data_IF_843380054388
#
_entry.id   IF_843380054388
#
_cell.length_a   1.000
_cell.length_b   1.000
_cell.length_c   1.000
_cell.angle_alpha   90.00
_cell.angle_beta   90.00
_cell.angle_gamma   90.00
#
_symmetry.space_group_name_H-M   'P 1'
#
loop_
_entity.id
_entity.type
_entity.pdbx_description
1 polymer ?
#
# COMPACT_ATOMS: atom_id res chain seq x y z
N UNK A 1 -10.63 18.62 -30.60
CA UNK A 1 -9.60 19.76 -29.30
C UNK A 1 -8.62 18.76 -29.27
N UNK A 2 -7.46 18.94 -30.02
CA UNK A 2 -6.12 19.60 -29.62
C UNK A 2 -6.21 19.78 -28.40
N UNK A 3 -5.17 19.57 -27.89
CA UNK A 3 -3.81 19.56 -26.91
C UNK A 3 -4.26 19.64 -25.39
N UNK A 4 -4.28 19.25 -24.45
CA UNK A 4 -3.61 19.21 -22.99
C UNK A 4 -2.15 18.60 -22.96
N UNK A 5 -0.96 19.68 -23.26
CA UNK A 5 0.49 19.51 -23.38
C UNK A 5 0.35 20.69 -22.33
N UNK A 6 1.41 20.05 -21.45
CA UNK A 6 1.95 21.66 -20.61
C UNK A 6 0.86 21.62 -19.21
N UNK A 7 1.12 21.23 -17.50
CA UNK A 7 1.94 21.79 -17.11
C UNK A 7 2.59 20.97 -16.10
N UNK A 8 3.61 20.07 -16.35
CA UNK A 8 4.83 19.66 -15.34
C UNK A 8 6.05 20.18 -15.91
N UNK A 9 6.45 21.01 -15.14
CA UNK A 9 8.28 21.61 -15.11
C UNK A 9 8.75 21.69 -13.40
N UNK A 10 9.00 20.68 -13.40
CA UNK A 10 9.94 20.97 -11.82
C UNK A 10 11.53 20.39 -12.61
N UNK A 11 12.00 22.03 -12.78
CA UNK A 11 13.58 21.87 -13.16
C UNK A 11 13.37 21.03 -11.49
N UNK A 12 14.73 20.26 -11.29
CA UNK A 12 15.86 20.59 -10.15
C UNK A 12 16.81 19.59 -10.69
N UNK A 13 18.09 19.75 -10.75
CA UNK A 13 19.25 18.97 -10.56
C UNK A 13 19.42 18.70 -9.16
N UNK A 14 19.90 17.50 -8.84
CA UNK A 14 20.58 16.76 -8.15
C UNK A 14 21.25 15.81 -8.40
N UNK A 15 22.46 14.86 -8.12
CA UNK A 15 22.85 13.62 -9.28
C UNK A 15 22.09 12.66 -8.11
N UNK A 16 22.13 11.40 -8.57
CA UNK A 16 21.73 10.26 -8.48
C UNK A 16 23.14 9.45 -8.67
N UNK A 17 24.09 9.15 -7.37
CA UNK A 17 24.90 8.21 -7.57
C UNK A 17 24.65 6.65 -7.81
N UNK A 18 24.54 6.36 -9.18
CA UNK A 18 24.38 4.75 -9.44
C UNK A 18 25.75 4.22 -9.73
N UNK A 19 26.09 3.44 -8.38
CA UNK A 19 27.32 2.66 -8.16
C UNK A 19 26.71 1.11 -8.69
N UNK A 20 27.08 1.19 -10.20
CA UNK A 20 26.83 -0.07 -10.67
C UNK A 20 28.47 -1.28 -10.48
N UNK A 21 28.21 -2.10 -9.77
CA UNK A 21 28.97 -3.36 -9.91
C UNK A 21 29.29 -3.76 -11.06
N UNK A 22 29.90 -3.41 -11.69
CA UNK A 22 30.29 -4.60 -12.80
C UNK A 22 31.29 -5.88 -12.16
N UNK A 23 30.17 -6.87 -12.23
CA UNK A 23 30.27 -8.29 -12.66
C UNK A 23 30.47 -8.89 -13.84
N UNK A 24 32.03 -8.55 -13.92
CA UNK A 24 32.41 -9.56 -15.54
C UNK A 24 32.37 -11.71 -15.09
N UNK A 25 31.56 -11.35 -16.30
CA UNK A 25 30.93 -13.01 -16.45
C UNK A 25 31.98 -13.14 -18.02
N UNK A 26 32.85 -13.42 -17.84
CA UNK A 26 33.45 -14.08 -18.95
C UNK A 26 32.67 -14.67 -19.86
N UNK A 27 32.96 -14.69 -21.44
CA UNK A 27 32.46 -15.24 -22.85
C UNK A 27 32.95 -16.78 -23.16
N UNK A 28 31.87 -17.21 -23.34
CA UNK A 28 32.48 -18.72 -24.23
C UNK A 28 30.88 -19.33 -25.22
N UNK A 29 31.22 -18.50 -26.47
CA UNK A 29 30.86 -19.24 -27.54
C UNK A 29 31.05 -20.52 -28.42
N UNK A 30 30.38 -20.86 -28.92
CA UNK A 30 30.25 -22.23 -29.64
C UNK A 30 29.70 -23.45 -29.29
N UNK A 31 28.22 -23.69 -30.44
CA UNK A 31 28.18 -23.92 -31.91
C UNK A 31 28.49 -25.84 -31.93
N UNK A 32 27.22 -25.80 -32.01
CA UNK A 32 27.24 -26.81 -33.09
C UNK A 32 25.75 -27.68 -32.89
N UNK A 33 24.81 -27.49 -34.39
CA UNK A 33 23.51 -28.21 -34.38
C UNK A 33 23.43 -29.57 -34.53
N UNK A 34 22.36 -30.12 -35.45
CA UNK A 34 21.89 -31.07 -35.24
C UNK A 34 22.23 -32.51 -35.90
N UNK A 35 21.44 -34.17 -35.71
CA UNK A 35 20.82 -34.41 -36.76
C UNK A 35 20.21 -35.21 -36.08
N UNK A 36 19.09 -35.02 -37.06
CA UNK A 36 18.41 -36.46 -37.87
C UNK A 36 17.29 -36.87 -37.29
N UNK A 37 15.74 -37.52 -38.25
CA UNK A 37 14.32 -37.40 -38.65
C UNK A 37 14.84 -39.22 -38.22
N UNK A 38 13.37 -39.50 -37.78
CA UNK A 38 12.86 -40.15 -38.15
C UNK A 38 11.70 -40.26 -37.28
N UNK A 39 9.93 -40.13 -38.23
CA UNK A 39 8.72 -40.22 -38.42
C UNK A 39 8.24 -41.72 -37.67
N UNK A 40 7.44 -41.34 -36.87
CA UNK A 40 6.45 -42.73 -37.23
C UNK A 40 5.25 -42.13 -36.01
N UNK A 41 3.53 -41.55 -36.84
CA UNK A 41 2.43 -41.66 -36.39
C UNK A 41 2.27 -42.97 -36.07
N UNK A 42 1.47 -43.30 -35.12
CA UNK A 42 -0.02 -44.07 -35.48
C UNK A 42 -1.11 -42.80 -34.74
N UNK A 43 -2.07 -42.87 -34.98
CA UNK A 43 -3.54 -42.29 -34.86
C UNK A 43 -3.86 -43.63 -33.56
N UNK A 44 -4.68 -43.05 -31.99
CA UNK A 44 -5.50 -44.14 -31.75
C UNK A 44 -6.32 -43.29 -30.85
N UNK A 45 -7.62 -42.99 -30.99
CA UNK A 45 -8.91 -42.36 -30.06
C UNK A 45 -9.47 -43.39 -29.03
N UNK A 46 -9.31 -42.48 -28.31
CA UNK A 46 -10.34 -43.25 -27.12
C UNK A 46 -10.04 -41.75 -26.56
N UNK A 47 -10.72 -41.31 -25.89
CA UNK A 47 -12.22 -40.92 -25.55
C UNK A 47 -12.42 -39.40 -24.15
N UNK A 48 -13.35 -39.27 -24.00
CA UNK A 48 -13.48 -38.13 -23.03
C UNK A 48 -14.29 -39.03 -21.63
N UNK A 49 -13.23 -39.08 -20.78
CA UNK A 49 -13.40 -39.37 -19.03
C UNK A 49 -14.43 -38.71 -18.75
N UNK A 50 -15.84 -38.23 -18.66
CA UNK A 50 -16.46 -37.31 -17.44
C UNK A 50 -16.34 -38.08 -16.26
N UNK A 51 -15.54 -37.25 -15.93
CA UNK A 51 -15.24 -37.30 -14.00
C UNK A 51 -16.51 -36.49 -13.50
N UNK A 52 -17.72 -37.38 -13.25
CA UNK A 52 -18.83 -37.36 -12.00
C UNK A 52 -18.31 -36.18 -11.04
N UNK A 53 -19.32 -34.96 -10.68
CA UNK A 53 -18.91 -34.31 -9.35
C UNK A 53 -19.26 -35.37 -8.04
N UNK A 54 -18.25 -35.13 -7.21
CA UNK A 54 -18.95 -35.96 -6.10
C UNK A 54 -19.45 -34.82 -5.33
N UNK A 55 -20.62 -35.30 -4.61
CA UNK A 55 -21.35 -34.65 -3.93
C UNK A 55 -21.04 -34.37 -2.77
N UNK A 56 -20.74 -32.77 -1.55
CA UNK A 56 -20.62 -32.64 -0.41
C UNK A 56 -21.45 -33.03 0.48
N UNK A 57 -21.23 -33.87 1.58
CA UNK A 57 -21.63 -34.79 2.87
C UNK A 57 -21.60 -33.83 3.62
N UNK A 58 -22.27 -32.87 4.12
CA UNK A 58 -22.31 -32.11 5.46
C UNK A 58 -23.46 -33.29 6.64
N UNK A 59 -23.48 -33.92 7.53
CA UNK A 59 -24.62 -34.14 8.43
C UNK A 59 -24.24 -33.26 9.52
N UNK A 60 -25.61 -33.46 9.86
CA UNK A 60 -26.33 -31.87 10.74
C UNK A 60 -25.82 -31.94 12.64
N UNK A 61 -25.72 -31.18 13.08
CA UNK A 61 -26.26 -31.20 14.21
C UNK A 61 -25.52 -31.35 15.64
N UNK A 62 -24.92 -29.95 16.22
CA UNK A 62 -25.39 -29.89 17.72
C UNK A 62 -25.94 -28.42 17.95
N UNK A 63 -27.25 -28.68 18.79
CA UNK A 63 -28.21 -27.67 19.43
C UNK A 63 -27.85 -27.36 20.99
N UNK A 64 -28.56 -25.98 21.74
CA UNK A 64 -28.52 -25.80 22.95
C UNK A 64 -27.22 -25.67 23.70
N UNK A 65 -27.14 -25.01 24.63
CA UNK A 65 -28.01 -23.90 25.49
C UNK A 65 -27.47 -22.85 25.78
N UNK A 66 -28.19 -21.61 26.13
CA UNK A 66 -28.64 -20.57 27.31
C UNK A 66 -27.67 -21.22 28.74
N UNK A 67 -27.00 -19.87 29.70
CA UNK A 67 -27.28 -19.70 30.52
C UNK A 67 -27.70 -18.33 30.89
N UNK A 68 -28.58 -17.99 31.67
CA UNK A 68 -28.80 -16.81 32.65
C UNK A 68 -29.47 -17.46 33.62
N UNK A 69 -29.44 -16.93 35.18
CA UNK A 69 -30.01 -16.79 36.36
C UNK A 69 -29.63 -15.04 37.02
N UNK A 70 -30.35 -14.51 37.67
CA UNK A 70 -30.80 -13.40 38.29
C UNK A 70 -30.07 -13.85 39.61
N UNK A 71 -30.66 -12.73 40.91
CA UNK A 71 -30.43 -11.66 41.06
C UNK A 71 -30.44 -11.01 42.39
N UNK A 72 -30.16 -9.80 42.72
CA UNK A 72 -30.36 -9.04 43.96
C UNK A 72 -29.69 -9.49 45.37
N UNK A 73 -28.98 -8.55 45.94
CA UNK A 73 -29.30 -8.92 47.21
C UNK A 73 -28.77 -6.97 47.58
N UNK A 74 -30.17 -7.02 48.46
CA UNK A 74 -30.36 -4.91 48.76
C UNK A 74 -30.25 -5.09 50.33
N UNK A 75 -29.49 -3.68 50.63
CA UNK A 75 -29.78 -3.41 52.04
C UNK A 75 -29.86 -4.07 53.41
N UNK A 76 -29.62 -3.43 54.49
CA UNK A 76 -29.62 -1.98 54.73
C UNK A 76 -28.32 -1.37 54.99
N UNK A 77 -28.78 0.16 55.12
CA UNK A 77 -27.42 1.30 55.33
C UNK A 77 -27.38 1.39 56.87
N UNK A 78 -26.91 2.53 57.80
CA UNK A 78 -26.36 3.91 58.07
C UNK A 78 -25.43 4.60 58.74
N UNK A 79 -24.70 5.14 58.92
CA UNK A 79 -24.91 6.61 58.53
C UNK A 79 -23.62 7.27 58.82
N UNK A 80 -23.77 8.83 57.71
CA UNK A 80 -22.78 9.81 58.51
C UNK A 80 -20.68 9.84 59.27
N UNK A 81 -20.42 10.10 57.75
CA UNK A 81 -20.11 11.90 58.04
C UNK A 81 -18.97 12.42 56.56
N UNK A 82 -19.49 13.66 56.26
CA UNK A 82 -18.72 14.27 55.67
C UNK A 82 -18.29 15.33 56.55
N UNK A 83 -17.16 16.16 56.62
CA UNK A 83 -17.03 17.39 55.11
C UNK A 83 -15.72 17.23 54.10
N UNK A 84 -15.73 18.04 53.09
CA UNK A 84 -14.72 18.60 52.83
C UNK A 84 -14.10 18.20 51.32
N UNK A 85 -14.61 18.44 50.28
CA UNK A 85 -13.72 19.17 48.86
C UNK A 85 -12.65 18.39 48.72
N UNK A 86 -12.35 16.99 48.37
CA UNK A 86 -11.19 16.36 47.32
C UNK A 86 -11.70 16.75 46.13
N UNK A 87 -11.00 17.41 45.36
CA UNK A 87 -10.86 17.31 43.89
C UNK A 87 -10.66 16.63 42.88
N UNK A 88 -11.44 15.48 42.74
CA UNK A 88 -11.56 14.23 42.54
C UNK A 88 -10.70 15.08 40.39
N UNK A 89 -9.47 15.03 40.48
CA UNK A 89 -9.33 15.92 38.87
C UNK A 89 -9.89 14.14 38.17
N UNK A 90 -10.36 14.34 37.45
CA UNK A 90 -10.81 13.52 36.32
C UNK A 90 -9.92 12.95 35.13
N UNK A 91 -9.07 11.89 35.42
CA UNK A 91 -8.59 11.33 34.59
C UNK A 91 -8.62 11.27 33.18
N UNK A 92 -8.86 12.25 31.98
CA UNK A 92 -9.77 12.10 30.99
C UNK A 92 -8.44 11.40 30.42
N UNK A 93 -8.85 10.42 29.80
CA UNK A 93 -7.46 9.98 28.50
C UNK A 93 -6.10 10.83 28.31
N UNK A 94 -5.77 11.30 28.43
CA UNK A 94 -4.73 12.48 27.70
C UNK A 94 -4.69 12.13 25.93
N UNK A 95 -5.48 12.71 25.45
CA UNK A 95 -5.03 13.08 23.92
C UNK A 95 -3.42 12.87 23.86
N UNK A 96 -2.71 12.19 23.04
CA UNK A 96 -1.60 12.41 23.10
C UNK A 96 -0.99 13.42 22.48
N UNK A 97 -0.43 14.83 23.35
CA UNK A 97 -0.54 16.43 23.00
C UNK A 97 1.03 16.49 21.61
N UNK A 98 0.30 16.77 21.01
CA UNK A 98 1.22 17.52 19.64
C UNK A 98 2.40 17.02 19.73
N UNK A 99 3.21 16.12 19.34
CA UNK A 99 4.78 15.81 19.30
C UNK A 99 4.95 16.65 18.11
N UNK A 100 4.64 18.18 18.40
CA UNK A 100 5.53 19.66 17.76
C UNK A 100 6.84 18.91 17.67
N UNK A 101 7.44 18.18 17.12
CA UNK A 101 9.31 17.99 16.75
C UNK A 101 8.78 17.38 15.41
N UNK A 102 7.75 17.47 14.67
CA UNK A 102 8.01 16.98 13.06
C UNK A 102 8.28 17.74 12.36
N UNK A 103 9.53 18.05 12.45
CA UNK A 103 10.68 19.03 11.13
C UNK A 103 10.93 18.02 10.56
N UNK A 104 10.69 17.53 8.84
CA UNK A 104 11.14 16.43 8.02
C UNK A 104 10.25 15.12 7.95
N UNK A 105 9.99 14.44 10.09
CA UNK A 105 9.94 13.18 9.49
C UNK A 105 8.61 12.73 8.60
N UNK A 106 8.25 11.88 8.44
CA UNK A 106 7.18 11.29 7.91
C UNK A 106 5.77 11.08 8.99
N UNK A 107 4.56 11.25 8.30
CA UNK A 107 3.28 11.40 9.31
C UNK A 107 3.31 9.89 10.28
N UNK A 108 2.97 9.75 11.66
CA UNK A 108 2.55 8.31 11.54
C UNK A 108 1.26 7.53 10.86
N UNK A 109 0.95 6.57 11.46
CA UNK A 109 -0.19 5.59 10.92
C UNK A 109 0.17 5.52 9.04
N UNK A 110 -0.88 5.52 8.19
CA UNK A 110 -0.96 5.31 7.41
C UNK A 110 -1.08 6.36 6.29
N UNK A 111 -0.33 6.26 5.25
CA UNK A 111 -0.01 7.21 3.87
C UNK A 111 0.09 6.80 3.00
N UNK A 112 -0.65 7.71 2.24
CA UNK A 112 -0.47 7.98 0.67
C UNK A 112 0.98 8.68 -0.05
N UNK A 113 1.07 8.05 -1.22
CA UNK A 113 2.00 8.99 -1.67
C UNK A 113 2.99 8.41 -3.07
N UNK A 114 3.67 8.77 -3.79
CA UNK A 114 4.68 8.70 -4.59
C UNK A 114 6.18 8.19 -4.25
N UNK A 115 6.31 7.23 -4.66
CA UNK A 115 7.96 6.49 -4.40
C UNK A 115 8.63 7.24 -5.14
N UNK A 116 9.87 8.30 -4.67
CA UNK A 116 10.46 8.58 -5.40
C UNK A 116 12.41 8.45 -5.48
N UNK A 117 12.06 7.41 -4.47
CA UNK A 117 13.67 6.28 -4.45
C UNK A 117 13.87 5.13 -3.22
N UNK A 118 14.73 4.19 -3.90
CA UNK A 118 14.55 3.27 -2.89
C UNK A 118 16.47 3.20 -2.43
N UNK A 119 16.96 2.96 -1.38
CA UNK A 119 18.03 3.23 -1.06
C UNK A 119 18.20 1.34 -0.14
N UNK A 120 18.59 0.91 -1.16
CA UNK A 120 18.26 -0.85 -0.39
C UNK A 120 19.30 -1.07 0.70
N UNK A 121 20.99 -0.15 0.37
CA UNK A 121 22.23 -0.33 1.28
C UNK A 121 22.26 0.10 2.71
N UNK A 122 21.17 1.45 2.84
CA UNK A 122 20.52 2.17 3.84
C UNK A 122 19.09 1.62 4.46
N UNK A 123 18.96 0.71 4.13
CA UNK A 123 17.02 0.59 4.38
C UNK A 123 15.89 1.67 4.29
N UNK A 124 16.19 2.46 3.13
CA UNK A 124 15.50 3.63 3.15
C UNK A 124 14.74 3.82 1.99
N UNK A 125 13.80 4.16 1.81
CA UNK A 125 12.80 4.91 0.70
C UNK A 125 12.59 6.29 1.09
N UNK A 126 12.30 6.96 0.17
CA UNK A 126 12.06 8.56 -0.47
C UNK A 126 10.44 8.37 -0.59
N UNK A 127 10.18 9.12 -0.14
CA UNK A 127 8.11 8.95 -0.67
C UNK A 127 7.62 10.82 -0.57
N UNK A 128 7.25 11.03 -1.37
CA UNK A 128 6.37 12.40 -2.00
C UNK A 128 4.90 12.46 -1.26
N UNK A 129 4.40 12.56 0.16
CA UNK A 129 3.22 12.35 0.32
C UNK A 129 1.98 12.89 0.15
N UNK A 130 1.17 12.34 -0.31
CA UNK A 130 -0.21 12.98 -0.97
C UNK A 130 -1.20 12.19 -0.08
N UNK A 131 -2.07 13.47 -0.43
CA UNK A 131 -3.85 12.65 -0.13
C UNK A 131 -4.52 12.28 -1.37
N UNK A 132 -5.26 10.80 -0.64
CA UNK A 132 -5.54 10.47 -1.49
C UNK A 132 -7.19 10.81 -0.84
N UNK A 133 -8.08 11.38 -2.11
CA UNK A 133 -9.20 11.48 -2.03
C UNK A 133 -10.12 10.91 -2.38
N UNK A 134 -11.78 10.57 -2.05
CA UNK A 134 -12.77 9.61 -2.17
C UNK A 134 -14.27 10.40 -2.29
N UNK A 135 -14.79 10.21 -2.93
CA UNK A 135 -16.25 10.15 -2.90
C UNK A 135 -16.71 12.04 -3.04
N UNK A 136 -17.40 12.67 -2.36
CA UNK A 136 -17.96 13.80 -1.90
C UNK A 136 -16.44 14.14 -1.72
N UNK A 137 -15.41 13.91 -0.77
CA UNK A 137 -14.32 14.81 -0.19
C UNK A 137 -13.34 14.93 -1.30
N UNK A 138 -13.40 13.87 -2.61
CA UNK A 138 -12.78 14.51 -3.72
C UNK A 138 -13.10 15.03 -4.72
N UNK A 139 -14.05 15.46 -4.93
CA UNK A 139 -14.88 16.59 -5.07
C UNK A 139 -15.21 17.77 -4.98
N UNK A 140 -15.04 18.39 -3.74
CA UNK A 140 -14.81 19.32 -2.72
C UNK A 140 -13.39 19.73 -3.39
N UNK A 141 -12.59 19.17 -2.56
CA UNK A 141 -10.85 18.82 -3.08
C UNK A 141 -10.66 19.33 -3.73
N UNK A 142 -11.24 18.55 -5.30
CA UNK A 142 -11.14 18.99 -6.67
C UNK A 142 -11.40 20.76 -7.47
N UNK A 143 -12.59 20.82 -7.03
CA UNK A 143 -12.98 21.80 -6.91
C UNK A 143 -12.50 23.06 -6.25
N UNK A 144 -12.21 23.30 -5.12
CA UNK A 144 -11.06 23.69 -4.20
C UNK A 144 -10.00 24.03 -5.01
N UNK A 145 -9.13 23.15 -5.97
CA UNK A 145 -7.91 23.39 -6.74
C UNK A 145 -7.93 23.79 -8.09
N UNK A 146 -9.02 23.46 -8.44
CA UNK A 146 -9.80 24.43 -9.88
C UNK A 146 -9.76 23.61 -10.92
N UNK A 147 -9.48 21.64 -10.25
CA UNK A 147 -9.22 20.67 -10.91
C UNK A 147 -10.54 20.29 -12.10
N UNK A 148 -11.90 20.36 -11.66
CA UNK A 148 -12.96 20.65 -12.05
C UNK A 148 -14.06 21.40 -11.95
N UNK A 149 -14.48 21.60 -12.76
CA UNK A 149 -16.02 22.48 -12.43
C UNK A 149 -16.77 22.19 -11.36
N UNK A 150 -17.17 23.55 -11.04
CA UNK A 150 -17.94 24.20 -9.61
C UNK A 150 -19.39 23.15 -9.78
N UNK A 151 -20.15 22.72 -10.46
CA UNK A 151 -20.92 22.13 -11.15
C UNK A 151 -21.02 20.59 -11.66
N UNK A 152 -19.60 19.88 -11.63
CA UNK A 152 -19.32 18.83 -11.94
C UNK A 152 -19.75 17.66 -10.20
N UNK A 153 -20.49 16.76 -11.07
CA UNK A 153 -21.55 16.04 -9.96
C UNK A 153 -20.08 14.50 -9.37
N UNK A 154 -19.36 14.95 -10.09
CA UNK A 154 -18.14 13.97 -9.77
C UNK A 154 -16.70 13.70 -10.16
N UNK A 155 -15.72 13.21 -9.58
CA UNK A 155 -14.33 13.22 -9.67
C UNK A 155 -14.19 11.88 -10.87
N UNK A 156 -13.79 12.37 -11.92
CA UNK A 156 -13.11 11.07 -12.50
C UNK A 156 -12.53 9.36 -12.05
N UNK A 157 -12.90 9.24 -12.10
CA UNK A 157 -12.80 7.80 -11.75
C UNK A 157 -12.75 7.50 -9.73
N UNK A 158 -14.33 8.52 -9.42
CA UNK A 158 -14.56 8.64 -7.62
C UNK A 158 -12.93 9.19 -6.63
N UNK A 159 -11.98 9.27 -7.55
CA UNK A 159 -10.98 9.43 -6.61
C UNK A 159 -10.08 10.91 -6.86
N UNK A 160 -9.53 11.79 -6.03
CA UNK A 160 -8.57 12.42 -6.41
C UNK A 160 -7.51 12.52 -5.29
N UNK A 161 -6.49 12.57 -6.24
CA UNK A 161 -4.97 12.68 -5.66
C UNK A 161 -4.88 14.24 -5.55
N UNK A 162 -4.18 14.85 -4.08
CA UNK A 162 -3.71 16.36 -4.05
C UNK A 162 -2.57 16.15 -2.85
N UNK A 163 -1.39 16.65 -3.46
CA UNK A 163 -0.31 17.22 -2.65
C UNK A 163 -0.24 18.48 -3.16
N UNK A 164 -0.71 18.96 -1.66
CA UNK A 164 -0.21 21.06 -1.37
C UNK A 164 1.39 20.71 -0.53
N UNK A 165 1.89 19.84 -0.41
CA UNK A 165 3.38 19.60 -0.29
C UNK A 165 3.99 18.87 -0.86
N UNK A 166 4.85 18.85 -1.93
CA UNK A 166 5.76 18.06 -2.40
C UNK A 166 7.15 17.95 -2.00
N UNK A 167 7.20 18.18 -0.66
CA UNK A 167 8.26 17.70 0.38
C UNK A 167 8.38 15.87 0.43
N UNK A 168 9.65 15.98 -0.63
CA UNK A 168 10.46 14.15 -0.27
C UNK A 168 10.40 14.12 1.06
N UNK A 169 10.38 13.18 1.41
CA UNK A 169 10.46 12.25 3.25
C UNK A 169 11.39 11.17 2.35
N UNK A 170 12.36 10.94 3.50
CA UNK A 170 13.30 9.90 3.54
C UNK A 170 13.35 9.24 4.98
N UNK A 171 12.41 7.74 4.90
CA UNK A 171 12.55 7.15 6.07
C UNK A 171 13.08 5.79 6.03
N UNK A 172 13.29 5.12 7.05
CA UNK A 172 13.53 3.97 7.35
C UNK A 172 12.68 2.61 7.17
N UNK A 173 12.75 1.12 6.56
CA UNK A 173 12.30 0.36 6.42
C UNK A 173 12.44 -0.63 7.11
N UNK A 174 11.61 -1.04 7.99
CA UNK A 174 11.74 -2.47 9.01
C UNK A 174 12.13 -3.38 8.52
N UNK A 175 12.85 -4.16 8.52
CA UNK A 175 13.57 -5.28 7.98
C UNK A 175 12.64 -6.37 7.68
N UNK A 176 11.55 -6.60 8.32
CA UNK A 176 10.53 -7.40 8.81
C UNK A 176 9.43 -6.83 7.73
N UNK A 177 9.00 -5.79 7.01
CA UNK A 177 8.17 -4.91 6.87
C UNK A 177 7.52 -5.44 5.77
N UNK A 178 6.40 -6.00 5.52
CA UNK A 178 6.18 -6.82 4.18
C UNK A 178 5.89 -5.49 3.28
N UNK A 179 6.04 -6.04 1.83
CA UNK A 179 5.99 -5.28 0.56
C UNK A 179 5.71 -5.88 -0.01
N UNK A 180 4.74 -5.03 -1.03
CA UNK A 180 4.02 -5.99 -2.07
C UNK A 180 3.89 -4.74 -3.34
N UNK A 181 4.20 -5.39 -4.51
CA UNK A 181 3.95 -4.50 -5.59
C UNK A 181 3.42 -5.27 -6.46
N UNK A 182 3.17 -4.12 -7.65
CA UNK A 182 1.78 -5.13 -9.02
C UNK A 182 3.01 -5.48 -9.84
N UNK A 183 2.82 -6.35 -10.18
CA UNK A 183 4.13 -7.52 -10.94
C UNK A 183 3.70 -7.49 -12.81
N UNK A 184 2.25 -7.08 -12.79
CA UNK A 184 1.60 -7.04 -14.18
C UNK A 184 0.87 -5.58 -14.46
N UNK A 185 1.67 -4.99 -15.65
CA UNK A 185 0.46 -3.44 -15.81
C UNK A 185 -1.01 -3.75 -16.19
N UNK A 186 -1.94 -3.08 -15.01
CA UNK A 186 -3.52 -3.44 -15.61
C UNK A 186 -3.85 -4.33 -14.58
N UNK A 187 -3.05 -5.04 -13.86
CA UNK A 187 -3.43 -6.35 -12.80
C UNK A 187 -3.24 -5.52 -11.46
N UNK A 188 -4.69 -5.60 -10.57
CA UNK A 188 -4.68 -5.30 -9.51
C UNK A 188 -3.92 -5.99 -8.03
N UNK A 189 -3.03 -7.67 -9.10
CA UNK A 189 -2.82 -8.10 -7.88
C UNK A 189 -1.45 -7.99 -7.09
N UNK A 190 -1.13 -8.03 -5.67
CA UNK A 190 -0.54 -7.56 -4.89
C UNK A 190 0.72 -8.68 -5.07
N UNK A 191 1.57 -8.80 -4.83
CA UNK A 191 2.67 -9.88 -5.33
C UNK A 191 3.85 -9.27 -3.95
N UNK A 192 3.98 -10.39 -2.74
CA UNK A 192 5.37 -9.72 -1.73
C UNK A 192 6.43 -9.74 -2.29
N UNK A 193 7.03 -9.25 -2.14
CA UNK A 193 8.50 -8.78 -2.42
C UNK A 193 9.44 -8.45 -1.34
N UNK A 194 10.92 -7.85 -1.64
CA UNK A 194 11.68 -7.50 -0.70
C UNK A 194 11.96 -6.34 -1.03
N UNK A 195 12.83 -5.34 0.01
CA UNK A 195 13.54 -4.27 -0.33
C UNK A 195 14.31 -3.92 -1.48
N UNK A 196 14.52 -5.14 -2.41
CA UNK A 196 15.47 -4.81 -3.41
C UNK A 196 14.52 -5.29 -4.52
N UNK A 197 13.69 -5.98 -4.19
CA UNK A 197 12.73 -6.54 -5.31
C UNK A 197 11.29 -4.95 -5.21
N UNK A 198 11.24 -4.07 -4.56
CA UNK A 198 10.72 -2.77 -4.60
C UNK A 198 11.80 -2.12 -5.43
N UNK A 199 13.03 -1.79 -5.16
CA UNK A 199 13.52 -1.11 -6.07
C UNK A 199 13.71 -1.79 -7.65
N UNK A 200 13.87 -2.66 -7.66
CA UNK A 200 13.94 -3.08 -9.08
C UNK A 200 12.80 -2.88 -9.67
N UNK A 201 11.17 -2.96 -9.49
CA UNK A 201 9.97 -2.87 -9.94
C UNK A 201 9.94 -1.04 -10.14
N UNK A 202 10.45 -0.10 -8.96
CA UNK A 202 10.72 1.51 -9.18
C UNK A 202 11.72 1.51 -10.48
N UNK A 203 12.93 1.00 -10.87
CA UNK A 203 13.70 1.15 -11.97
C UNK A 203 12.89 0.87 -12.79
N UNK A 204 12.09 -0.31 -13.31
CA UNK A 204 10.88 0.00 -14.33
C UNK A 204 9.91 0.79 -14.83
N UNK A 205 9.25 1.18 -13.68
CA UNK A 205 8.67 2.21 -13.75
C UNK A 205 9.28 3.78 -14.08
N UNK A 206 10.64 3.62 -13.47
CA UNK A 206 10.92 4.73 -14.23
C UNK A 206 11.49 4.95 -15.48
N UNK A 207 12.18 3.46 -16.02
CA UNK A 207 12.44 3.34 -17.07
C UNK A 207 11.15 3.41 -18.69
N UNK A 208 10.56 2.99 -17.52
CA UNK A 208 9.37 3.44 -19.15
C UNK A 208 9.00 4.97 -19.33
N UNK A 209 10.01 5.74 -19.01
CA UNK A 209 9.76 6.92 -19.24
C UNK A 209 8.06 7.75 -18.85
N UNK A 210 7.43 7.14 -18.38
CA UNK A 210 6.60 7.69 -17.46
C UNK A 210 7.13 8.94 -16.12
N UNK A 211 7.18 9.69 -16.02
CA UNK A 211 7.45 10.49 -14.55
C UNK A 211 6.48 9.85 -13.69
N UNK A 212 6.53 8.48 -13.77
CA UNK A 212 5.28 7.11 -12.58
C UNK A 212 6.24 7.21 -11.68
N UNK A 213 6.37 8.43 -10.27
CA UNK A 213 5.58 8.31 -9.20
C UNK A 213 4.72 7.03 -9.01
N UNK A 214 5.36 6.07 -8.89
CA UNK A 214 4.28 4.77 -8.39
C UNK A 214 4.31 4.58 -7.04
N UNK A 215 2.89 4.77 -6.93
CA UNK A 215 1.84 5.30 -5.72
C UNK A 215 1.79 3.90 -5.05
N UNK A 216 1.84 4.64 -3.68
CA UNK A 216 2.56 3.71 -2.37
C UNK A 216 1.64 3.63 -1.49
N UNK A 217 0.72 3.24 -0.29
CA UNK A 217 0.40 3.35 0.75
C UNK A 217 1.34 2.79 1.72
N UNK A 218 1.99 3.78 2.31
CA UNK A 218 3.16 3.31 3.64
C UNK A 218 2.61 3.59 4.92
N UNK A 219 2.69 2.34 5.93
CA UNK A 219 2.53 2.74 6.94
C UNK A 219 3.70 2.47 8.01
N UNK A 220 3.90 3.77 8.54
CA UNK A 220 4.87 3.79 9.35
C UNK A 220 4.43 3.81 10.82
N UNK A 221 5.26 3.20 11.97
CA UNK A 221 4.84 3.24 13.31
C UNK A 221 6.63 3.23 14.05
N UNK A 222 6.18 4.49 14.88
CA UNK A 222 7.61 4.85 15.05
C UNK A 222 8.71 5.23 14.54
N UNK A 223 8.30 6.60 13.75
CA UNK A 223 9.03 6.34 12.70
C UNK A 223 9.48 6.16 11.72
N UNK A 224 8.95 4.28 11.43
CA UNK A 224 9.53 3.58 10.61
C UNK A 224 8.65 2.71 9.66
N UNK A 225 9.32 2.65 8.49
CA UNK A 225 7.71 2.27 7.76
C UNK A 225 8.06 0.41 8.08
N UNK A 226 6.95 0.41 8.36
CA UNK A 226 6.64 -1.24 8.78
C UNK A 226 5.34 -2.04 7.58
N UNK A 227 5.13 -1.56 6.80
CA UNK A 227 4.25 -1.68 5.72
C UNK A 227 4.63 -1.10 4.24
N UNK A 228 4.41 -1.50 3.00
CA UNK A 228 4.83 -1.17 1.74
C UNK A 228 3.75 -1.75 0.96
N UNK A 229 2.57 -0.90 0.75
CA UNK A 229 1.89 -1.91 -0.66
C UNK A 229 1.64 -0.75 -1.94
N UNK A 230 1.93 -1.11 -3.16
CA UNK A 230 1.70 -0.69 -4.13
C UNK A 230 -0.03 -0.36 -4.66
N UNK A 231 0.00 0.61 -4.65
CA UNK A 231 -1.68 1.03 -5.05
C UNK A 231 -1.67 0.85 -7.13
N UNK A 232 -2.70 -0.04 -6.79
CA UNK A 232 -3.18 -0.03 -8.24
C UNK A 232 -4.40 1.33 -8.82
N UNK A 233 -4.25 2.20 -9.89
CA UNK A 233 -5.42 2.53 -10.15
C UNK A 233 -5.38 1.95 -11.84
N UNK A 234 -7.51 2.14 -11.49
CA UNK A 234 -7.44 1.53 -13.26
C UNK A 234 -7.78 1.94 -14.01
#
# INVERSE_FOLDING_TARGET
MREQRSLWRVRHLLGVAVVLAAVSSSACSNGDEPPNEARSTPSSTAGPTTTKPRAPSTTDTDTTSTTRADPSNDGPALEDSAPGEGSVAQSEPQSPADVSGAGDAMPEGTNFGFLVGVNVAEATIAVDVAELLAGDEAVVAAVEDGAIDPAAPAVDNDYYIRNRNPKVRTVKVDRFAPIKVIRSAGEPDLVGTSLGGLAEEYARTVALGTEASMPVQVVVTAGVVTRIDQMFFP
#
